data_IF_199800311525
#
_entry.id   IF_199800311525
#
_cell.length_a   1.000
_cell.length_b   1.000
_cell.length_c   1.000
_cell.angle_alpha   90.00
_cell.angle_beta   90.00
_cell.angle_gamma   90.00
#
_symmetry.space_group_name_H-M   'P 1'
#
loop_
_entity.id
_entity.type
_entity.pdbx_description
1 polymer ?
#
# COMPACT_ATOMS: atom_id res chain seq x y z
N UNK A 1 -16.08 21.40 15.70
CA UNK A 1 -15.06 21.35 15.02
C UNK A 1 -13.95 21.83 14.08
N UNK A 2 -14.29 22.95 13.80
CA UNK A 2 -13.13 23.26 12.91
C UNK A 2 -12.05 23.61 13.35
N UNK A 3 -11.61 24.25 14.71
CA UNK A 3 -10.37 24.50 15.87
C UNK A 3 -9.88 23.27 15.67
N UNK A 4 -10.40 22.03 16.00
CA UNK A 4 -9.69 20.36 16.23
C UNK A 4 -8.83 20.03 15.16
N UNK A 5 -9.31 20.50 13.90
CA UNK A 5 -8.30 20.40 12.66
C UNK A 5 -7.86 20.89 11.86
N UNK A 6 -7.56 21.75 12.76
CA UNK A 6 -6.76 23.49 11.69
C UNK A 6 -5.49 22.66 12.11
N UNK A 7 -4.95 21.92 12.37
CA UNK A 7 -3.38 21.07 11.86
C UNK A 7 -3.53 19.97 11.08
N UNK A 8 -2.77 19.68 10.38
CA UNK A 8 -2.73 19.06 9.45
C UNK A 8 -2.81 17.47 10.06
N UNK A 9 -1.80 17.11 10.63
CA UNK A 9 -1.52 16.34 11.90
C UNK A 9 -2.41 15.39 12.26
N UNK A 10 -3.60 16.47 13.31
CA UNK A 10 -4.61 16.10 13.70
C UNK A 10 -5.40 15.19 12.49
N UNK A 11 -5.72 16.15 11.63
CA UNK A 11 -6.57 15.53 10.30
C UNK A 11 -6.14 14.10 9.70
N UNK A 12 -5.11 13.86 9.67
CA UNK A 12 -4.52 12.98 9.35
C UNK A 12 -4.95 11.40 10.22
N UNK A 13 -4.49 11.45 11.69
CA UNK A 13 -4.79 10.92 12.48
C UNK A 13 -6.03 10.34 13.13
N UNK A 14 -6.66 11.10 12.22
CA UNK A 14 -8.69 10.87 12.53
C UNK A 14 -8.98 10.22 11.59
N UNK A 15 -8.01 10.42 9.96
CA UNK A 15 -8.19 9.55 9.25
C UNK A 15 -8.26 8.28 8.63
N UNK A 16 -7.01 7.84 9.61
CA UNK A 16 -6.22 6.96 10.02
C UNK A 16 -7.27 6.14 10.79
N UNK A 17 -7.90 6.63 12.26
CA UNK A 17 -8.76 6.21 13.30
C UNK A 17 -10.02 5.67 12.51
N UNK A 18 -10.59 6.92 11.44
CA UNK A 18 -11.87 6.01 11.00
C UNK A 18 -11.40 5.42 10.24
N UNK A 19 -10.65 5.42 9.06
CA UNK A 19 -10.07 4.14 8.51
C UNK A 19 -10.45 2.50 9.18
N UNK A 20 -9.59 2.71 10.14
CA UNK A 20 -9.64 1.57 10.88
C UNK A 20 -10.82 1.07 11.51
N UNK A 21 -11.70 1.74 12.02
CA UNK A 21 -12.96 1.85 12.95
C UNK A 21 -14.06 1.25 11.36
N UNK A 22 -13.74 1.68 9.82
CA UNK A 22 -14.36 1.29 8.72
C UNK A 22 -14.12 -0.23 8.71
N UNK A 23 -12.88 -0.63 8.54
CA UNK A 23 -12.22 -1.97 8.47
C UNK A 23 -13.03 -2.69 9.70
N UNK A 24 -13.02 -2.13 10.83
CA UNK A 24 -13.29 -3.18 12.28
C UNK A 24 -14.76 -3.38 12.06
N UNK A 25 -15.77 -2.31 11.81
CA UNK A 25 -17.26 -2.38 11.48
C UNK A 25 -17.32 -3.37 10.30
N UNK A 26 -16.38 -2.74 9.25
CA UNK A 26 -16.91 -4.56 7.77
C UNK A 26 -17.02 -5.67 8.39
N UNK A 27 -15.73 -6.13 9.37
CA UNK A 27 -15.97 -7.36 9.77
C UNK A 27 -17.05 -7.86 10.74
N UNK A 28 -17.20 -6.93 11.25
CA UNK A 28 -18.78 -7.24 12.41
C UNK A 28 -19.97 -6.80 11.30
N UNK A 29 -19.99 -6.59 9.94
CA UNK A 29 -21.03 -6.00 9.53
C UNK A 29 -21.00 -7.94 8.47
N UNK A 30 -19.76 -7.84 8.20
CA UNK A 30 -19.49 -9.44 7.25
C UNK A 30 -20.26 -10.50 8.13
N UNK A 31 -19.88 -10.66 9.42
CA UNK A 31 -19.99 -11.51 10.62
C UNK A 31 -21.48 -11.53 10.40
N UNK A 32 -22.31 -10.75 10.47
CA UNK A 32 -23.55 -10.80 10.94
C UNK A 32 -24.51 -10.80 9.55
N UNK A 33 -23.73 -10.88 8.42
CA UNK A 33 -24.62 -10.88 7.02
C UNK A 33 -24.03 -12.35 6.28
N UNK A 34 -23.17 -13.16 7.06
CA UNK A 34 -23.12 -14.49 7.13
C UNK A 34 -23.24 -15.37 7.97
N UNK A 35 -23.39 -14.76 8.81
CA UNK A 35 -24.05 -15.57 10.15
C UNK A 35 -22.81 -16.35 11.18
N UNK A 36 -21.73 -15.30 10.08
CA UNK A 36 -20.11 -16.22 11.15
C UNK A 36 -20.33 -15.66 12.84
N UNK A 37 -19.52 -16.53 13.45
CA UNK A 37 -19.74 -16.71 14.95
C UNK A 37 -18.24 -15.63 14.69
N UNK A 38 -17.89 -15.12 16.68
CA UNK A 38 -16.45 -14.32 16.42
C UNK A 38 -15.49 -15.29 16.29
N UNK A 39 -15.32 -16.88 17.35
CA UNK A 39 -14.44 -17.73 16.42
C UNK A 39 -14.35 -17.97 15.26
N UNK A 40 -15.41 -17.97 14.33
CA UNK A 40 -15.11 -18.10 12.70
C UNK A 40 -13.90 -17.03 11.85
N UNK A 41 -14.28 -15.76 12.58
CA UNK A 41 -13.69 -14.41 12.35
C UNK A 41 -12.00 -14.66 12.79
N UNK A 42 -12.12 -15.06 13.73
CA UNK A 42 -10.96 -15.26 14.44
C UNK A 42 -10.08 -16.19 13.84
N UNK A 43 -10.75 -17.70 13.51
CA UNK A 43 -9.99 -18.73 13.08
C UNK A 43 -9.58 -18.06 11.25
N UNK A 44 -10.18 -17.59 10.71
CA UNK A 44 -9.94 -16.92 9.59
C UNK A 44 -9.06 -16.12 9.64
N UNK A 45 -9.13 -15.49 10.52
CA UNK A 45 -7.48 -14.14 11.21
C UNK A 45 -6.17 -15.39 11.10
N UNK A 46 -6.63 -16.20 11.79
CA UNK A 46 -5.20 -17.68 12.39
C UNK A 46 -5.08 -18.27 11.15
N UNK A 47 -5.58 -18.74 10.08
CA UNK A 47 -5.43 -18.83 8.59
C UNK A 47 -4.82 -17.87 8.19
N UNK A 48 -4.79 -16.63 7.58
CA UNK A 48 -4.30 -15.27 7.07
C UNK A 48 -3.09 -15.84 7.65
N UNK A 49 -2.88 -15.86 8.71
CA UNK A 49 -1.26 -15.50 9.77
C UNK A 49 -0.25 -16.73 9.14
N UNK A 50 -1.35 -17.94 8.97
CA UNK A 50 -0.43 -19.20 9.02
C UNK A 50 -0.36 -19.77 7.98
N UNK A 51 -1.01 -19.13 6.34
CA UNK A 51 -0.84 -19.89 5.28
C UNK A 51 0.28 -18.60 4.32
N UNK A 52 0.60 -19.38 3.50
CA UNK A 52 1.39 -18.64 2.81
C UNK A 52 0.51 -17.40 2.17
N UNK A 53 1.72 -15.86 2.05
CA UNK A 53 1.09 -15.11 1.13
C UNK A 53 1.03 -15.44 -0.26
N UNK A 54 1.37 -16.87 -0.67
CA UNK A 54 1.36 -16.86 -2.00
C UNK A 54 0.06 -16.88 -2.14
N UNK A 55 0.08 -15.34 -3.44
CA UNK A 55 -0.79 -14.25 -3.86
C UNK A 55 -2.24 -14.95 -4.59
N UNK A 56 -1.77 -16.30 -4.92
CA UNK A 56 -2.67 -16.96 -5.71
C UNK A 56 -4.36 -17.13 -5.01
N UNK A 57 -4.42 -17.07 -4.14
CA UNK A 57 -5.67 -17.23 -3.27
C UNK A 57 -6.07 -15.81 -2.94
N UNK A 58 -7.47 -15.60 -3.04
CA UNK A 58 -8.04 -14.44 -2.29
C UNK A 58 -8.40 -14.57 -0.41
N UNK A 59 -7.73 -13.56 0.09
CA UNK A 59 -8.10 -13.52 1.62
C UNK A 59 -9.82 -13.33 1.62
N UNK A 60 -10.67 -13.38 0.35
CA UNK A 60 -11.86 -13.51 0.83
C UNK A 60 -12.36 -14.73 0.61
N UNK A 61 -11.44 -15.46 0.03
CA UNK A 61 -12.15 -17.48 -0.07
C UNK A 61 -12.14 -17.84 1.69
N UNK A 62 -13.31 -18.40 1.58
CA UNK A 62 -13.58 -19.22 2.95
C UNK A 62 -12.30 -19.86 3.91
N UNK A 63 -11.95 -21.15 2.68
CA UNK A 63 -10.76 -21.98 2.93
C UNK A 63 -9.28 -20.85 3.30
N UNK A 64 -9.42 -19.37 3.26
CA UNK A 64 -8.26 -18.85 3.76
C UNK A 64 -8.60 -18.26 5.10
N UNK A 65 -9.29 -17.14 5.07
CA UNK A 65 -9.83 -15.74 5.65
C UNK A 65 -11.35 -15.82 5.84
N UNK A 66 -12.01 -15.72 4.70
CA UNK A 66 -13.36 -15.20 4.76
C UNK A 66 -13.08 -13.45 4.53
N UNK A 67 -14.17 -13.11 4.35
CA UNK A 67 -14.53 -11.74 4.39
C UNK A 67 -14.29 -10.82 6.12
N UNK A 68 -14.95 -11.65 6.77
CA UNK A 68 -14.68 -11.02 8.61
C UNK A 68 -12.99 -10.86 8.48
N UNK A 69 -12.49 -12.17 8.45
CA UNK A 69 -11.01 -12.36 8.89
C UNK A 69 -10.28 -11.69 8.18
N UNK A 70 -10.27 -10.92 6.50
CA UNK A 70 -9.53 -9.94 6.06
C UNK A 70 -10.27 -8.90 6.57
N UNK A 71 -11.34 -8.39 6.93
CA UNK A 71 -11.17 -7.51 7.57
C UNK A 71 -10.84 -7.12 8.82
N UNK A 72 -10.79 -8.31 9.70
CA UNK A 72 -10.13 -8.00 11.02
C UNK A 72 -8.53 -7.84 11.02
N UNK A 73 -7.88 -8.60 10.27
CA UNK A 73 -6.96 -8.24 9.65
C UNK A 73 -6.44 -7.08 9.43
N UNK A 74 -6.98 -6.40 8.48
CA UNK A 74 -6.96 -5.13 7.78
C UNK A 74 -7.10 -4.34 9.47
N UNK A 75 -8.01 -4.30 10.02
CA UNK A 75 -8.26 -3.46 11.13
C UNK A 75 -7.13 -3.29 12.10
N UNK A 76 -6.39 -4.63 12.54
CA UNK A 76 -6.11 -4.44 13.22
C UNK A 76 -4.29 -4.19 13.20
N UNK A 77 -3.48 -4.63 11.68
CA UNK A 77 -2.77 -3.64 11.16
C UNK A 77 -2.83 -2.41 10.97
N UNK A 78 -4.02 -1.94 10.65
CA UNK A 78 -4.17 -0.59 10.51
C UNK A 78 -4.26 0.50 12.20
N UNK A 79 -4.40 -0.61 13.22
CA UNK A 79 -4.30 -0.25 14.43
C UNK A 79 -2.90 0.10 15.23
N UNK A 80 -2.18 -0.77 14.74
CA UNK A 80 -0.83 -0.92 15.56
C UNK A 80 -0.56 0.50 14.39
N UNK A 81 -0.69 0.42 12.85
CA UNK A 81 -0.30 1.94 12.72
C UNK A 81 -0.60 2.82 12.81
N UNK A 82 -1.71 3.14 13.43
CA UNK A 82 -2.11 4.32 13.88
C UNK A 82 -1.66 4.74 15.55
N UNK A 83 -1.35 3.65 16.22
CA UNK A 83 -0.50 2.94 17.44
C UNK A 83 0.88 4.31 17.35
N UNK A 84 1.05 3.43 15.95
CA UNK A 84 2.99 4.39 15.98
C UNK A 84 3.04 5.75 15.47
N UNK A 85 1.91 6.16 14.54
CA UNK A 85 1.74 7.46 14.78
C UNK A 85 1.14 8.53 15.58
N UNK A 86 0.66 7.52 16.81
CA UNK A 86 0.31 8.13 18.07
C UNK A 86 1.24 8.44 19.03
N UNK A 87 2.77 7.96 18.67
CA UNK A 87 4.27 7.89 19.37
C UNK A 87 4.84 9.13 19.60
N UNK A 88 5.40 9.40 20.53
CA UNK A 88 6.15 11.27 20.65
C UNK A 88 7.22 10.80 19.79
N UNK A 89 6.58 12.21 18.97
CA UNK A 89 7.93 12.82 17.97
C UNK A 89 7.22 12.17 16.94
N UNK A 90 6.22 11.79 16.63
CA UNK A 90 5.68 11.68 14.96
C UNK A 90 4.96 12.58 15.01
N UNK A 91 5.16 12.88 13.66
CA UNK A 91 4.32 13.96 12.53
C UNK A 91 3.70 13.81 11.52
N UNK A 92 2.90 13.15 11.49
CA UNK A 92 1.75 12.38 10.42
C UNK A 92 1.89 13.80 9.26
N UNK A 93 1.89 13.53 7.91
CA UNK A 93 1.92 14.19 7.00
C UNK A 93 1.81 13.69 5.97
N UNK A 94 1.88 14.15 4.52
CA UNK A 94 1.18 13.90 3.36
C UNK A 94 2.07 11.76 3.29
N UNK A 95 3.12 11.99 3.55
CA UNK A 95 3.94 10.83 3.53
C UNK A 95 3.50 9.78 3.95
N UNK A 96 2.97 10.10 5.56
CA UNK A 96 2.39 9.20 6.07
C UNK A 96 1.13 8.55 5.98
N UNK A 97 0.38 10.02 5.26
CA UNK A 97 -0.86 9.07 4.61
C UNK A 97 -0.95 7.74 3.32
N UNK A 98 0.55 8.38 2.92
CA UNK A 98 1.52 7.37 1.56
C UNK A 98 1.20 6.11 2.13
N UNK A 99 2.43 6.11 3.56
CA UNK A 99 2.95 4.53 4.06
C UNK A 99 1.33 3.86 4.52
N UNK A 100 0.12 4.50 5.83
CA UNK A 100 -0.47 4.15 5.80
C UNK A 100 -2.04 3.04 5.32
N UNK A 101 -1.81 3.94 3.94
CA UNK A 101 -2.88 3.55 2.94
C UNK A 101 -2.59 2.56 2.25
N UNK A 102 -0.61 2.48 1.75
CA UNK A 102 0.25 1.56 1.30
C UNK A 102 -0.04 0.31 2.24
N UNK A 103 0.08 0.34 3.33
CA UNK A 103 0.00 -0.92 4.32
C UNK A 103 -0.91 -1.51 4.37
N UNK A 104 -2.21 -0.66 4.82
CA UNK A 104 -3.27 -1.22 4.45
C UNK A 104 -4.04 -1.71 3.55
N UNK A 105 -3.82 -1.33 2.59
CA UNK A 105 -3.89 -2.28 0.89
C UNK A 105 -3.11 -3.54 0.64
N UNK A 106 -1.78 -3.76 1.50
CA UNK A 106 -1.54 -4.82 1.19
C UNK A 106 -1.80 -6.10 2.08
N UNK A 107 -2.56 -5.35 3.24
CA UNK A 107 -3.55 -6.16 4.40
C UNK A 107 -4.12 -7.06 3.28
N UNK A 108 -4.38 -7.12 2.23
CA UNK A 108 -5.92 -7.70 1.61
C UNK A 108 -4.87 -8.91 0.63
N UNK A 109 -3.53 -9.07 1.00
CA UNK A 109 -3.30 -9.88 -0.15
C UNK A 109 -1.51 -9.97 0.72
N UNK A 110 -1.01 -10.00 1.59
CA UNK A 110 0.24 -10.80 2.07
C UNK A 110 0.94 -9.59 3.33
N UNK A 111 0.94 -8.82 3.90
CA UNK A 111 0.60 -8.33 5.00
C UNK A 111 -0.44 -8.50 6.38
N UNK A 112 -0.05 -9.07 7.40
CA UNK A 112 -1.06 -9.28 8.26
C UNK A 112 -0.34 -9.09 9.76
N UNK A 113 -1.42 -9.23 10.75
CA UNK A 113 -1.01 -9.17 12.07
C UNK A 113 0.45 -9.69 12.46
N UNK A 114 0.65 -11.04 12.41
CA UNK A 114 1.94 -11.61 12.60
C UNK A 114 3.15 -11.17 12.05
N UNK A 115 3.37 -10.98 10.33
CA UNK A 115 4.56 -10.78 10.11
C UNK A 115 5.03 -9.05 10.16
N UNK A 116 3.98 -8.33 10.38
CA UNK A 116 4.61 -6.60 10.11
C UNK A 116 5.48 -6.53 11.40
N UNK A 117 5.82 -7.63 12.34
CA UNK A 117 6.82 -7.66 13.96
C UNK A 117 8.23 -7.45 13.49
N UNK A 118 8.40 -8.49 12.28
CA UNK A 118 9.89 -8.84 12.03
C UNK A 118 10.16 -7.60 11.32
N UNK A 119 9.67 -6.94 10.29
CA UNK A 119 9.91 -5.59 9.88
C UNK A 119 10.30 -4.44 10.81
N UNK A 120 9.37 -4.39 11.64
CA UNK A 120 9.40 -3.85 12.83
C UNK A 120 10.44 -3.59 13.79
N UNK A 121 11.03 -4.86 14.19
CA UNK A 121 11.85 -5.42 14.58
C UNK A 121 13.37 -4.85 14.29
N UNK A 122 13.70 -4.70 12.84
CA UNK A 122 14.64 -3.77 12.69
C UNK A 122 14.67 -2.54 12.71
N UNK A 123 13.22 -1.48 12.39
CA UNK A 123 13.52 -0.51 11.78
C UNK A 123 13.27 0.35 13.99
N UNK A 124 13.43 -0.59 15.24
CA UNK A 124 13.87 -0.38 15.98
C UNK A 124 14.69 -0.81 16.35
N UNK A 125 15.77 -1.67 15.87
CA UNK A 125 17.09 -1.96 16.60
C UNK A 125 18.06 -0.84 15.39
N UNK A 126 17.60 -0.46 14.12
CA UNK A 126 17.81 0.58 13.31
C UNK A 126 17.71 1.98 14.32
N UNK A 127 16.51 2.22 15.05
CA UNK A 127 16.38 3.80 15.95
C UNK A 127 17.16 3.47 17.30
N UNK A 128 17.45 2.27 17.20
CA UNK A 128 18.39 1.94 18.59
C UNK A 128 20.00 2.21 18.51
N UNK A 129 20.28 1.55 16.83
CA UNK A 129 21.63 2.10 16.48
C UNK A 129 22.10 3.26 16.38
N UNK A 130 21.18 4.12 15.83
CA UNK A 130 21.12 5.42 15.05
C UNK A 130 20.97 6.30 16.61
N UNK A 131 20.48 6.13 17.32
CA UNK A 131 19.86 7.10 18.21
C UNK A 131 18.68 7.63 18.21
N UNK A 132 17.88 7.26 16.95
CA UNK A 132 16.88 8.31 16.55
C UNK A 132 15.38 7.68 17.61
N UNK A 133 14.22 8.62 17.99
CA UNK A 133 12.99 8.26 18.30
C UNK A 133 12.54 7.61 17.29
N UNK A 134 11.84 6.58 18.32
CA UNK A 134 11.11 5.34 17.34
C UNK A 134 9.63 6.63 16.22
N UNK A 135 9.33 7.20 17.35
CA UNK A 135 7.74 8.01 16.79
C UNK A 135 8.21 9.27 15.51
N UNK A 136 9.35 9.41 15.45
CA UNK A 136 10.05 10.15 13.99
C UNK A 136 10.20 9.43 13.14
N UNK A 137 10.43 8.01 13.10
CA UNK A 137 10.69 7.18 12.08
C UNK A 137 9.68 6.33 11.96
N UNK A 138 8.17 6.94 12.16
CA UNK A 138 7.00 6.01 12.05
C UNK A 138 6.53 5.97 10.41
N UNK A 139 7.23 6.61 9.32
CA UNK A 139 6.94 6.27 8.15
C UNK A 139 7.28 5.21 7.69
N UNK A 140 8.98 5.07 8.46
CA UNK A 140 10.05 4.28 7.87
C UNK A 140 9.54 2.58 8.38
N UNK A 141 8.71 2.91 9.55
CA UNK A 141 8.07 1.41 9.95
C UNK A 141 7.07 0.60 9.45
N UNK A 142 6.26 1.44 8.67
CA UNK A 142 5.18 0.81 8.01
C UNK A 142 5.69 0.61 6.53
N UNK A 143 6.73 1.32 6.29
CA UNK A 143 6.84 1.18 4.55
C UNK A 143 7.83 0.10 4.62
N UNK A 144 9.06 -0.22 5.36
CA UNK A 144 9.40 -1.71 6.10
C UNK A 144 8.76 -3.04 5.95
N UNK A 145 7.57 -2.98 5.55
CA UNK A 145 6.21 -3.95 5.47
C UNK A 145 6.19 -4.23 4.23
N UNK A 146 6.78 -3.60 3.33
CA UNK A 146 6.49 -3.97 1.90
C UNK A 146 7.00 -4.99 1.51
N UNK A 147 7.94 -5.97 2.22
CA UNK A 147 8.65 -7.18 2.15
C UNK A 147 8.11 -8.18 2.96
N UNK A 148 6.56 -7.71 3.38
CA UNK A 148 6.24 -8.67 5.02
C UNK A 148 5.70 -9.90 4.69
N UNK A 149 5.21 -9.89 2.74
CA UNK A 149 5.25 -11.47 2.13
C UNK A 149 5.97 -12.54 2.17
N UNK A 150 7.25 -11.70 1.97
CA UNK A 150 8.74 -12.59 1.82
C UNK A 150 9.01 -13.04 3.40
N UNK A 151 8.78 -12.56 3.90
CA UNK A 151 8.96 -13.01 5.68
C UNK A 151 8.24 -14.05 6.25
N UNK A 152 6.55 -14.04 5.71
CA UNK A 152 6.06 -14.78 5.79
C UNK A 152 6.30 -16.43 5.11
N UNK A 153 6.91 -16.06 3.98
CA UNK A 153 7.44 -17.13 3.24
C UNK A 153 8.78 -17.68 4.25
N UNK A 154 9.20 -17.30 4.24
CA UNK A 154 10.46 -17.27 5.58
C UNK A 154 10.24 -17.99 6.74
N UNK A 155 8.88 -17.96 6.82
CA UNK A 155 8.73 -18.47 8.49
C UNK A 155 7.90 -19.68 8.21
N UNK A 156 7.25 -19.88 6.85
CA UNK A 156 6.70 -21.13 7.43
C UNK A 156 7.12 -22.30 5.61
N UNK A 157 7.95 -21.54 4.63
CA UNK A 157 8.86 -22.72 3.99
C UNK A 157 9.47 -23.50 4.21
N UNK A 158 10.34 -22.99 5.35
CA UNK A 158 11.89 -23.87 5.88
C UNK A 158 11.83 -24.62 7.16
N UNK A 159 12.81 -26.22 6.41
CA UNK A 159 13.53 -26.28 5.95
C UNK A 159 13.19 -26.87 4.69
N UNK A 160 12.08 -26.59 4.03
CA UNK A 160 11.88 -27.42 2.95
C UNK A 160 11.59 -26.35 1.45
N UNK A 161 10.80 -26.92 0.67
CA UNK A 161 9.92 -26.40 0.13
C UNK A 161 8.40 -26.87 0.16
N UNK A 162 8.27 -27.40 0.96
CA UNK A 162 6.77 -27.77 1.38
C UNK A 162 6.55 -26.93 2.74
N UNK A 163 5.13 -26.67 3.33
CA UNK A 163 5.12 -25.86 4.30
C UNK A 163 4.86 -26.62 5.41
N UNK A 164 5.65 -26.49 6.14
CA UNK A 164 5.78 -26.93 7.62
C UNK A 164 5.20 -26.80 8.89
N UNK A 165 4.30 -25.62 8.92
CA UNK A 165 3.86 -24.66 10.22
C UNK A 165 5.33 -24.12 10.48
N UNK A 166 5.22 -23.78 11.71
CA UNK A 166 5.97 -22.91 12.64
C UNK A 166 7.03 -24.32 12.78
N UNK A 167 8.23 -23.78 12.33
CA UNK A 167 9.86 -24.36 12.35
C UNK A 167 10.80 -23.47 13.06
N UNK A 168 11.65 -24.20 14.16
CA UNK A 168 12.64 -23.02 14.46
C UNK A 168 13.45 -22.55 13.89
N UNK A 169 13.54 -23.24 12.69
CA UNK A 169 14.32 -22.65 11.28
C UNK A 169 13.84 -21.64 11.00
N UNK A 170 12.43 -21.70 10.37
CA UNK A 170 12.01 -20.68 9.74
C UNK A 170 11.24 -19.10 10.59
N UNK A 171 11.29 -19.62 12.06
CA UNK A 171 11.60 -18.40 13.02
C UNK A 171 13.00 -17.90 13.37
N UNK A 172 13.69 -18.33 12.59
CA UNK A 172 15.02 -17.71 13.30
C UNK A 172 15.39 -16.76 11.82
N UNK A 173 14.99 -17.50 10.87
CA UNK A 173 15.34 -16.94 9.42
C UNK A 173 14.43 -16.08 9.01
N UNK A 174 13.15 -16.03 9.46
CA UNK A 174 12.05 -14.67 9.43
C UNK A 174 12.39 -13.54 10.02
N UNK A 175 12.94 -13.53 11.33
CA UNK A 175 13.49 -12.68 12.35
C UNK A 175 14.67 -12.51 11.63
N UNK A 176 15.75 -13.03 11.06
CA UNK A 176 17.67 -12.46 10.48
C UNK A 176 16.98 -11.91 9.19
N UNK A 177 15.94 -12.19 8.60
CA UNK A 177 15.53 -11.93 7.47
C UNK A 177 14.71 -9.90 7.18
N UNK A 178 13.68 -10.02 8.39
CA UNK A 178 12.69 -9.32 9.00
C UNK A 178 13.71 -7.86 9.76
N UNK A 179 14.83 -8.72 10.35
CA UNK A 179 15.55 -7.28 10.89
C UNK A 179 16.34 -6.83 10.02
N UNK A 180 16.95 -7.39 9.31
CA UNK A 180 17.74 -6.88 7.98
C UNK A 180 17.15 -5.92 7.10
N UNK A 181 16.05 -6.39 6.83
CA UNK A 181 15.12 -5.38 6.10
C UNK A 181 14.72 -4.14 6.62
N UNK A 182 14.27 -4.21 7.99
CA UNK A 182 13.60 -3.47 8.98
C UNK A 182 14.68 -2.32 8.81
N UNK A 183 16.38 -2.98 9.18
CA UNK A 183 17.43 -2.21 9.29
C UNK A 183 17.52 -1.53 8.14
N UNK A 184 18.27 -2.30 7.16
CA UNK A 184 18.62 -1.33 5.87
C UNK A 184 17.60 -0.47 5.57
N UNK A 185 16.09 -0.19 5.79
CA UNK A 185 15.89 -0.02 5.01
C UNK A 185 15.77 1.74 5.12
N UNK A 186 15.90 1.68 6.24
CA UNK A 186 15.52 3.14 6.82
C UNK A 186 17.10 4.03 6.37
N UNK A 187 18.02 3.11 6.45
CA UNK A 187 19.04 3.76 5.68
C UNK A 187 19.49 3.88 4.15
N UNK A 188 19.00 3.37 3.33
CA UNK A 188 18.53 3.88 1.93
C UNK A 188 17.74 4.86 1.72
N UNK A 189 16.63 4.44 2.53
CA UNK A 189 15.30 5.93 2.35
C UNK A 189 15.64 6.59 1.94
N UNK A 190 16.76 7.92 2.57
CA UNK A 190 17.00 9.51 2.55
C UNK A 190 18.05 9.32 0.84
N UNK A 191 18.16 8.42 0.34
CA UNK A 191 18.77 8.38 -0.59
C UNK A 191 18.16 8.53 -2.03
N UNK A 192 16.89 7.67 -1.60
CA UNK A 192 16.23 7.43 -2.71
C UNK A 192 15.39 9.02 -3.64
N UNK A 193 15.29 9.76 -2.84
CA UNK A 193 14.60 11.07 -3.73
C UNK A 193 15.84 11.63 -4.51
N UNK A 194 17.20 11.29 -4.71
CA UNK A 194 18.16 11.72 -5.20
C UNK A 194 18.27 10.70 -6.71
N UNK A 195 17.77 9.62 -6.52
CA UNK A 195 17.91 8.69 -7.73
C UNK A 195 16.81 9.17 -8.67
N UNK A 196 15.65 9.52 -8.05
CA UNK A 196 14.83 9.81 -9.29
C UNK A 196 14.36 11.22 -9.49
N UNK A 197 15.30 12.32 -9.00
CA UNK A 197 15.12 13.53 -8.57
C UNK A 197 14.12 14.53 -8.47
N UNK A 198 13.34 13.20 -7.11
CA UNK A 198 11.90 13.46 -6.78
C UNK A 198 10.55 13.51 -7.48
N UNK A 199 10.91 12.82 -8.74
CA UNK A 199 9.77 13.00 -9.90
C UNK A 199 8.58 11.43 -9.59
N UNK A 200 9.09 10.31 -8.52
CA UNK A 200 8.31 9.19 -7.87
C UNK A 200 7.84 10.12 -6.60
N UNK A 201 6.72 9.64 -6.69
CA UNK A 201 5.44 10.28 -5.52
C UNK A 201 5.60 9.05 -4.63
N UNK A 202 6.50 7.93 -4.54
CA UNK A 202 6.90 7.01 -3.79
C UNK A 202 8.22 6.84 -3.57
N UNK A 203 9.04 7.87 -2.71
CA UNK A 203 9.88 7.21 -2.47
C UNK A 203 10.36 5.90 -2.17
N UNK A 204 9.76 5.25 -0.97
CA UNK A 204 10.05 3.99 -0.57
C UNK A 204 9.84 2.85 -1.32
N UNK A 205 9.97 3.08 -2.44
CA UNK A 205 9.99 2.12 -3.17
C UNK A 205 10.94 1.52 -3.87
N UNK A 206 11.73 2.94 -4.46
CA UNK A 206 13.02 2.50 -4.67
C UNK A 206 14.14 1.06 -3.79
N UNK A 207 14.24 1.75 -2.05
CA UNK A 207 14.99 0.94 -1.60
C UNK A 207 14.06 -0.25 -1.31
N UNK A 208 12.69 -0.80 -1.61
CA UNK A 208 12.21 -1.93 -1.20
C UNK A 208 12.37 -2.78 -2.55
N UNK A 209 12.17 -2.05 -3.75
CA UNK A 209 12.89 -2.77 -4.92
C UNK A 209 14.23 -3.03 -4.65
N UNK A 210 15.32 -2.32 -4.20
CA UNK A 210 16.49 -2.97 -4.33
C UNK A 210 17.08 -4.13 -3.39
N UNK A 211 16.44 -3.79 -2.54
CA UNK A 211 16.54 -4.89 -0.91
C UNK A 211 15.73 -6.01 -1.39
N UNK A 212 14.55 -6.19 -2.30
CA UNK A 212 13.82 -7.18 -2.72
C UNK A 212 14.58 -7.69 -3.74
N UNK A 213 15.44 -7.19 -4.67
CA UNK A 213 16.47 -8.02 -5.57
C UNK A 213 17.25 -8.54 -5.06
N UNK A 214 18.04 -7.56 -4.18
CA UNK A 214 19.22 -8.60 -3.48
C UNK A 214 19.15 -9.79 -2.43
N UNK A 215 17.77 -9.68 -1.77
CA UNK A 215 17.35 -10.97 -0.85
C UNK A 215 16.38 -11.93 -1.54
N UNK A 216 15.84 -11.39 -2.97
CA UNK A 216 15.30 -12.79 -3.97
C UNK A 216 17.17 -13.49 -4.76
N UNK A 217 17.46 -12.97 -5.18
CA UNK A 217 18.51 -13.09 -5.63
C UNK A 217 19.72 -13.70 -4.43
N UNK A 218 20.02 -13.96 -3.33
CA UNK A 218 20.37 -14.21 -2.67
C UNK A 218 19.68 -15.48 -2.01
N UNK A 219 18.58 -15.50 -1.85
CA UNK A 219 17.81 -17.01 -1.30
C UNK A 219 17.06 -17.69 -2.29
N UNK A 220 16.87 -17.25 -3.31
CA UNK A 220 16.35 -17.81 -4.20
C UNK A 220 17.13 -18.40 -5.53
N UNK A 221 18.58 -17.96 -5.81
CA UNK A 221 19.38 -17.71 -6.83
C UNK A 221 20.41 -19.01 -5.69
N UNK A 222 21.04 -18.68 -4.74
CA UNK A 222 22.27 -19.09 -4.33
C UNK A 222 21.60 -20.32 -3.23
N UNK A 223 20.85 -19.62 -2.73
CA UNK A 223 20.86 -20.78 -1.35
C UNK A 223 19.65 -21.71 -1.28
N UNK A 224 18.37 -21.87 -1.92
CA UNK A 224 17.33 -22.34 -2.37
C UNK A 224 16.81 -22.27 -3.97
N UNK A 225 15.67 -22.89 -4.47
CA UNK A 225 15.00 -22.81 -5.52
C UNK A 225 14.05 -21.83 -5.40
N UNK A 226 13.92 -21.19 -6.34
CA UNK A 226 12.65 -20.29 -6.04
C UNK A 226 11.42 -20.78 -5.77
N UNK A 227 10.22 -20.23 -5.24
CA UNK A 227 8.81 -20.71 -5.45
C UNK A 227 8.53 -21.34 -6.79
N UNK A 228 7.46 -21.97 -6.67
CA UNK A 228 6.67 -21.86 -7.78
C UNK A 228 5.57 -20.76 -8.29
N UNK A 229 6.02 -20.55 -9.56
CA UNK A 229 4.81 -18.87 -9.81
C UNK A 229 3.85 -19.02 -8.91
N UNK A 230 3.45 -17.44 -8.69
CA UNK A 230 1.94 -17.13 -8.08
C UNK A 230 1.14 -16.93 -9.11
N UNK A 231 0.78 -17.38 -10.11
CA UNK A 231 0.28 -17.28 -11.10
C UNK A 231 -1.40 -17.54 -10.90
N UNK A 232 -1.89 -16.47 -11.42
CA UNK A 232 -3.32 -16.15 -11.11
C UNK A 232 -4.33 -16.22 -10.08
N UNK A 233 -3.40 -15.28 -9.29
CA UNK A 233 -3.79 -14.23 -7.85
C UNK A 233 -5.36 -13.70 -8.18
N UNK A 234 -6.34 -14.63 -7.40
CA UNK A 234 -7.54 -14.25 -7.29
C UNK A 234 -8.29 -14.29 -8.61
N UNK A 235 -8.30 -14.40 -9.82
CA UNK A 235 -8.36 -14.95 -11.08
C UNK A 235 -10.41 -15.61 -10.99
N UNK A 236 -10.23 -16.57 -9.94
CA UNK A 236 -11.54 -17.30 -9.85
C UNK A 236 -12.68 -16.16 -9.65
N UNK A 237 -12.58 -15.39 -8.27
CA UNK A 237 -13.76 -15.11 -7.82
C UNK A 237 -14.02 -13.67 -7.65
N UNK A 238 -14.47 -13.05 -7.88
CA UNK A 238 -15.43 -12.16 -7.76
C UNK A 238 -16.59 -11.63 -6.96
N UNK A 239 -15.86 -10.66 -6.06
CA UNK A 239 -16.96 -10.29 -4.82
C UNK A 239 -17.54 -8.57 -4.95
N UNK A 240 -18.09 -8.28 -6.00
CA UNK A 240 -18.21 -6.76 -6.50
C UNK A 240 -18.81 -6.21 -5.35
N UNK A 241 -20.07 -6.53 -4.66
CA UNK A 241 -20.88 -6.03 -3.38
C UNK A 241 -20.13 -5.40 -2.55
N UNK A 242 -19.38 -6.39 -1.89
CA UNK A 242 -18.86 -6.30 -0.86
C UNK A 242 -17.82 -5.25 -1.17
N UNK A 243 -16.60 -5.62 -2.09
CA UNK A 243 -15.42 -4.98 -2.26
C UNK A 243 -16.25 -2.75 -2.53
N UNK A 244 -17.39 -3.04 -3.99
CA UNK A 244 -17.46 -1.78 -4.09
C UNK A 244 -18.07 -1.01 -3.08
N UNK A 245 -18.87 -1.98 -2.47
CA UNK A 245 -19.46 -1.20 -1.21
C UNK A 245 -19.20 -0.65 -0.10
N UNK A 246 -17.78 -1.46 0.05
CA UNK A 246 -16.83 -1.02 1.20
C UNK A 246 -16.53 0.52 0.88
N UNK A 247 -15.70 0.71 -0.69
CA UNK A 247 -15.15 1.96 -0.84
C UNK A 247 -15.88 2.94 -1.34
N UNK A 248 -17.21 2.48 -1.67
CA UNK A 248 -18.13 3.78 -1.55
C UNK A 248 -18.27 4.41 -0.06
N UNK A 249 -18.55 3.22 0.71
CA UNK A 249 -18.76 3.82 2.35
C UNK A 249 -17.35 4.86 2.25
N UNK A 250 -16.43 4.16 2.50
CA UNK A 250 -14.81 4.96 2.98
C UNK A 250 -14.83 6.22 2.32
N UNK A 251 -15.05 6.34 0.89
CA UNK A 251 -14.68 7.43 -0.05
C UNK A 251 -15.60 8.60 0.12
N UNK A 252 -17.08 7.93 0.13
CA UNK A 252 -18.02 8.66 0.16
C UNK A 252 -18.31 9.72 1.84
N UNK A 253 -17.74 8.95 2.55
CA UNK A 253 -17.58 9.15 4.23
C UNK A 253 -16.52 10.26 4.13
N UNK A 254 -15.14 9.84 3.58
CA UNK A 254 -14.17 11.29 3.10
C UNK A 254 -14.89 12.43 2.59
N UNK A 255 -15.44 12.51 1.38
CA UNK A 255 -16.05 13.36 0.71
C UNK A 255 -16.65 14.13 1.74
N UNK A 256 -17.93 13.83 2.34
CA UNK A 256 -18.76 14.38 3.14
C UNK A 256 -17.69 15.26 4.32
N UNK A 257 -17.14 14.48 4.65
CA UNK A 257 -15.50 15.04 5.83
C UNK A 257 -15.42 16.45 5.19
N UNK A 258 -14.60 16.16 4.48
CA UNK A 258 -13.89 16.90 3.06
C UNK A 258 -14.46 18.12 3.24
N UNK A 259 -15.84 18.00 2.18
CA UNK A 259 -16.81 19.14 2.20
C UNK A 259 -17.16 19.72 3.67
N UNK A 260 -17.30 19.18 4.98
CA UNK A 260 -17.47 19.61 6.01
C UNK A 260 -16.24 20.33 6.65
N UNK A 261 -15.11 20.04 6.15
CA UNK A 261 -13.79 20.88 6.39
C UNK A 261 -13.68 21.98 5.40
N UNK A 262 -14.63 22.07 4.75
CA UNK A 262 -14.25 23.17 3.89
C UNK A 262 -13.78 23.31 2.51
N UNK A 263 -13.16 22.05 2.37
CA UNK A 263 -12.45 22.10 1.20
C UNK A 263 -12.53 22.37 -0.35
N UNK A 264 -13.70 22.39 -0.07
CA UNK A 264 -14.71 22.65 -1.67
C UNK A 264 -13.85 23.84 -2.58
N UNK A 265 -13.71 24.90 -1.66
CA UNK A 265 -13.00 26.45 -1.93
C UNK A 265 -11.79 25.98 -2.64
N UNK A 266 -11.05 25.38 -2.23
CA UNK A 266 -9.53 25.06 -2.61
C UNK A 266 -9.57 23.99 -3.75
N UNK A 267 -10.51 22.93 -3.32
CA UNK A 267 -10.10 21.70 -4.22
C UNK A 267 -10.28 21.95 -5.84
N UNK A 268 -10.95 22.72 -6.60
CA UNK A 268 -10.20 23.35 -7.82
C UNK A 268 -9.07 23.88 -7.89
N UNK A 269 -8.46 24.75 -7.11
CA UNK A 269 -7.05 25.36 -7.14
C UNK A 269 -6.02 23.73 -7.01
N UNK A 270 -6.57 23.23 -6.06
CA UNK A 270 -6.14 21.74 -5.94
C UNK A 270 -6.14 20.67 -7.69
N UNK A 271 -6.68 20.72 -7.84
CA UNK A 271 -6.77 20.11 -9.50
C UNK A 271 -6.20 20.68 -10.66
N UNK A 272 -5.95 21.87 -10.34
CA UNK A 272 -4.89 22.43 -11.07
C UNK A 272 -3.09 22.76 -11.33
N UNK A 273 -3.02 21.71 -10.03
CA UNK A 273 -1.56 21.67 -9.30
C UNK A 273 -1.27 20.84 -10.40
N UNK A 274 0.93 20.90 -10.33
CA UNK A 274 1.30 20.18 -11.19
C UNK A 274 1.34 18.49 -10.60
N UNK A 275 1.35 18.79 -9.14
CA UNK A 275 1.58 17.36 -7.81
C UNK A 275 3.25 17.25 -7.75
N UNK A 276 4.26 18.14 -8.55
CA UNK A 276 5.56 17.66 -8.46
C UNK A 276 5.66 18.39 -6.41
N UNK A 277 6.85 17.32 -5.89
CA UNK A 277 7.28 17.17 -4.70
C UNK A 277 5.76 18.22 -3.83
N UNK A 278 4.81 17.77 -4.01
CA UNK A 278 3.38 18.62 -3.35
C UNK A 278 3.21 18.01 -1.94
N UNK A 279 2.79 18.64 -0.97
CA UNK A 279 1.56 17.81 0.05
C UNK A 279 1.05 18.55 0.07
N UNK A 280 -0.62 18.04 -0.28
CA UNK A 280 -1.78 19.26 -0.33
C UNK A 280 -2.39 18.86 0.82
N UNK A 281 -1.93 18.28 1.87
CA UNK A 281 -2.59 18.40 3.16
C UNK A 281 -2.03 19.81 3.90
N UNK A 282 -0.76 20.47 3.67
CA UNK A 282 -0.37 21.28 3.83
C UNK A 282 -0.32 22.74 2.75
N UNK A 283 -0.60 22.36 1.60
CA UNK A 283 -0.81 23.58 0.65
C UNK A 283 -2.06 24.28 0.63
N UNK A 284 -3.30 23.13 0.44
CA UNK A 284 -4.07 23.16 -0.10
C UNK A 284 -5.29 23.29 1.03
N UNK A 285 -4.73 22.72 2.41
CA UNK A 285 -5.32 22.59 3.80
C UNK A 285 -6.15 21.19 3.95
N UNK A 286 -6.17 20.82 5.06
CA UNK A 286 -7.18 18.99 5.44
C UNK A 286 -7.95 18.67 4.65
N UNK A 287 -8.89 19.75 4.38
CA UNK A 287 -10.04 19.85 4.06
C UNK A 287 -9.77 19.06 2.43
N UNK A 288 -9.47 19.96 2.20
CA UNK A 288 -9.38 19.87 0.70
C UNK A 288 -8.49 18.37 -0.16
N UNK A 289 -7.77 18.47 0.67
CA UNK A 289 -6.72 16.98 0.93
C UNK A 289 -7.72 15.71 1.57
N UNK A 290 -8.63 15.52 1.82
CA UNK A 290 -9.11 14.73 2.42
C UNK A 290 -10.31 14.64 1.28
N UNK A 291 -10.87 15.94 0.62
CA UNK A 291 -11.74 15.50 -0.68
C UNK A 291 -11.14 14.81 -1.59
N UNK A 292 -9.78 15.13 -1.65
CA UNK A 292 -9.30 14.40 -2.87
C UNK A 292 -8.92 12.83 -2.48
N UNK A 293 -8.79 12.86 -1.51
CA UNK A 293 -8.62 11.15 -1.24
C UNK A 293 -10.10 10.62 -1.62
N UNK A 294 -11.10 11.48 -1.34
CA UNK A 294 -12.57 10.50 -1.79
C UNK A 294 -12.45 10.97 -3.32
N UNK A 295 -12.76 11.55 -3.83
CA UNK A 295 -12.95 12.16 -4.94
C UNK A 295 -12.09 11.13 -5.82
N UNK A 296 -10.56 11.32 -6.11
CA UNK A 296 -9.58 10.24 -6.31
C UNK A 296 -9.67 8.85 -5.89
N UNK A 297 -10.25 8.62 -4.92
CA UNK A 297 -10.54 7.37 -4.92
C UNK A 297 -11.80 6.38 -5.30
N UNK A 298 -13.01 7.18 -5.52
CA UNK A 298 -14.10 6.73 -6.80
C UNK A 298 -14.06 7.19 -7.81
N UNK A 299 -12.87 7.76 -8.35
CA UNK A 299 -12.56 8.04 -9.25
C UNK A 299 -11.55 6.44 -10.19
N UNK A 300 -10.83 5.89 -9.26
CA UNK A 300 -9.74 4.41 -9.39
C UNK A 300 -11.25 3.32 -9.05
N UNK A 301 -11.79 2.95 -8.32
CA UNK A 301 -13.05 2.31 -8.41
C UNK A 301 -14.04 2.37 -9.63
N UNK A 302 -14.27 3.83 -9.94
CA UNK A 302 -14.94 3.78 -11.67
C UNK A 302 -14.25 3.55 -12.52
N UNK A 303 -12.78 3.53 -12.51
CA UNK A 303 -11.77 3.00 -13.54
C UNK A 303 -11.73 1.63 -13.96
N UNK A 304 -11.68 0.37 -12.35
CA UNK A 304 -11.70 -0.58 -12.30
C UNK A 304 -12.75 -1.44 -12.81
N UNK A 305 -14.53 -0.32 -12.31
CA UNK A 305 -15.80 -1.08 -12.76
C UNK A 305 -15.50 -0.90 -14.57
N UNK A 306 -14.70 -0.11 -14.97
CA UNK A 306 -15.24 0.11 -17.05
C UNK A 306 -14.21 -0.57 -17.78
N UNK A 307 -13.11 -0.98 -16.79
CA UNK A 307 -12.23 -1.99 -17.48
C UNK A 307 -12.60 -3.29 -17.12
N UNK A 308 -14.01 -3.79 -16.66
CA UNK A 308 -14.29 -5.01 -16.38
C UNK A 308 -13.23 -5.69 -15.54
N UNK A 309 -12.68 -5.26 -14.61
CA UNK A 309 -11.76 -6.04 -13.61
C UNK A 309 -12.80 -6.66 -12.42
N UNK A 310 -11.64 -7.98 -12.29
CA UNK A 310 -12.39 -9.14 -10.89
C UNK A 310 -12.15 -8.06 -9.96
N UNK A 311 -13.28 -8.63 -8.87
CA UNK A 311 -13.00 -7.60 -7.18
C UNK A 311 -13.13 -8.53 -6.28
N UNK A 312 -11.91 -8.89 -6.06
CA UNK A 312 -11.60 -10.11 -4.82
C UNK A 312 -10.41 -8.84 -3.58
N UNK A 313 -10.29 -9.78 -2.87
CA UNK A 313 -9.20 -9.02 -2.22
C UNK A 313 -8.21 -7.98 -2.59
N UNK A 314 -7.45 -8.75 -3.51
CA UNK A 314 -6.17 -8.39 -3.88
C UNK A 314 -6.61 -6.74 -4.66
N UNK A 315 -7.49 -6.86 -5.72
CA UNK A 315 -8.43 -5.68 -6.18
C UNK A 315 -8.68 -4.79 -5.55
N UNK A 316 -9.50 -4.72 -4.28
CA UNK A 316 -9.17 -4.11 -3.30
C UNK A 316 -8.64 -3.53 -2.61
N UNK A 317 -7.18 -4.65 -2.04
CA UNK A 317 -5.71 -3.86 -1.57
C UNK A 317 -5.15 -2.45 -2.86
N UNK A 318 -5.39 -3.15 -4.29
CA UNK A 318 -4.94 -2.25 -5.30
C UNK A 318 -5.29 -1.10 -5.14
N UNK A 319 -6.66 -0.53 -5.21
CA UNK A 319 -7.11 0.33 -5.08
C UNK A 319 -6.96 1.87 -3.89
N UNK A 320 -6.49 0.95 -2.75
CA UNK A 320 -5.73 1.44 -1.66
C UNK A 320 -4.62 1.83 -1.72
N UNK A 321 -3.52 0.97 -2.42
CA UNK A 321 -1.66 1.55 -3.30
C UNK A 321 -2.09 2.33 -4.12
N UNK A 322 -3.19 2.96 -4.91
CA UNK A 322 -2.88 3.78 -5.31
C UNK A 322 -3.80 4.63 -5.01
N UNK A 323 -5.04 4.43 -3.92
CA UNK A 323 -5.10 5.76 -3.46
C UNK A 323 -4.23 6.36 -2.69
N UNK A 324 -3.27 6.17 -1.62
CA UNK A 324 -2.04 6.11 -0.75
C UNK A 324 -1.83 7.94 -1.48
N UNK A 325 -1.20 7.71 -2.40
CA UNK A 325 -0.60 9.05 -3.61
C UNK A 325 -1.26 10.14 -3.23
N UNK A 326 -2.70 10.04 -2.73
CA UNK A 326 -3.46 11.36 -2.90
C UNK A 326 -3.13 12.70 -2.15
N UNK A 327 -2.72 12.48 -0.90
CA UNK A 327 -1.68 13.68 -1.11
C UNK A 327 -0.50 14.38 -0.83
N UNK A 328 -0.10 13.54 -1.86
CA UNK A 328 1.76 13.77 -2.76
C UNK A 328 1.60 14.61 -3.58
N UNK A 329 0.42 14.63 -4.78
CA UNK A 329 0.64 14.94 -5.86
C UNK A 329 -0.81 14.15 -6.91
N UNK A 330 -0.61 12.81 -6.19
CA UNK A 330 -2.81 12.03 -7.44
C UNK A 330 -3.44 12.99 -6.98
N UNK A 331 -4.21 13.47 -8.27
CA UNK A 331 -5.85 13.61 -8.19
C UNK A 331 -6.31 13.63 -9.82
N UNK A 332 -7.81 13.54 -9.86
CA UNK A 332 -8.34 12.60 -10.90
C UNK A 332 -7.71 13.34 -12.65
N UNK A 333 -7.60 14.84 -12.00
CA UNK A 333 -7.40 15.57 -13.34
C UNK A 333 -5.54 15.87 -14.02
N UNK A 334 -4.77 14.89 -13.55
CA UNK A 334 -3.15 14.48 -13.40
C UNK A 334 -3.54 12.72 -13.83
N UNK A 335 -4.80 12.75 -13.77
CA UNK A 335 -4.84 11.17 -14.26
C UNK A 335 -5.11 10.32 -15.90
N UNK A 336 -4.42 11.73 -16.48
CA UNK A 336 -4.16 11.18 -18.13
C UNK A 336 -2.89 10.88 -18.66
N UNK A 337 -1.61 11.82 -17.80
CA UNK A 337 -0.53 12.13 -18.03
C UNK A 337 0.66 11.47 -17.07
N UNK A 338 0.05 11.06 -16.13
CA UNK A 338 0.83 11.08 -14.77
C UNK A 338 1.55 9.07 -15.04
N UNK A 339 2.01 8.35 -15.99
CA UNK A 339 2.54 7.30 -16.73
C UNK A 339 3.04 6.56 -16.05
N UNK A 340 3.65 6.65 -14.66
CA UNK A 340 4.32 5.72 -13.68
C UNK A 340 3.10 4.73 -13.02
N UNK A 341 2.54 5.44 -11.95
CA UNK A 341 2.47 3.73 -11.26
C UNK A 341 1.33 3.66 -11.42
N UNK A 342 0.12 4.76 -11.78
CA UNK A 342 -1.36 3.83 -12.38
C UNK A 342 -1.09 3.04 -13.62
N UNK A 343 0.05 2.80 -14.09
CA UNK A 343 0.67 1.81 -15.28
C UNK A 343 0.46 0.70 -14.50
N UNK A 344 1.21 0.35 -13.77
CA UNK A 344 2.00 -0.54 -12.81
C UNK A 344 1.19 -1.46 -12.29
N UNK A 345 0.23 -0.57 -11.27
CA UNK A 345 -1.35 -1.24 -11.42
C UNK A 345 -1.74 -1.57 -11.90
N UNK A 346 -2.42 -1.25 -13.02
CA UNK A 346 -3.37 -1.64 -14.00
C UNK A 346 -2.95 -2.21 -15.33
N UNK A 347 -1.60 -2.80 -15.15
CA UNK A 347 -0.76 -3.88 -15.96
C UNK A 347 -1.26 -5.02 -15.12
N UNK A 348 -1.00 -4.68 -14.08
CA UNK A 348 -1.27 -6.23 -12.88
C UNK A 348 -2.61 -6.86 -13.26
N UNK A 349 -3.47 -5.79 -13.57
CA UNK A 349 -4.94 -6.10 -13.98
C UNK A 349 -5.36 -6.80 -15.40
N UNK A 350 -4.81 -6.02 -16.65
CA UNK A 350 -5.37 -6.02 -17.80
C UNK A 350 -4.74 -7.02 -18.30
N UNK A 351 -2.90 -7.32 -17.83
CA UNK A 351 -2.59 -9.30 -17.79
C UNK A 351 -3.49 -9.58 -17.12
N UNK A 352 -4.45 -9.69 -16.22
CA UNK A 352 -5.66 -11.00 -15.85
C UNK A 352 -6.89 -11.03 -16.88
N UNK A 353 -7.06 -9.94 -17.72
CA UNK A 353 -7.89 -10.81 -18.95
C UNK A 353 -7.46 -11.31 -19.99
N UNK A 354 -6.28 -11.33 -20.49
CA UNK A 354 -5.92 -11.14 -21.84
C UNK A 354 -5.58 -12.54 -22.12
N UNK A 355 -4.47 -13.53 -21.17
CA UNK A 355 -3.93 -14.23 -21.87
C UNK A 355 -2.09 -14.94 -20.78
N UNK A 356 -1.91 -15.53 -20.07
CA UNK A 356 -1.33 -15.59 -18.84
C UNK A 356 0.70 -15.14 -18.95
N UNK A 357 1.19 -14.26 -18.27
CA UNK A 357 2.24 -14.23 -17.83
C UNK A 357 2.46 -14.32 -16.69
N UNK A 358 3.25 -15.03 -15.95
CA UNK A 358 4.50 -15.37 -15.16
C UNK A 358 4.28 -14.34 -13.88
N UNK A 359 3.16 -14.55 -13.52
CA UNK A 359 2.99 -13.47 -12.03
C UNK A 359 3.93 -13.94 -10.88
N UNK A 360 5.37 -14.04 -11.19
CA UNK A 360 6.14 -13.89 -9.95
C UNK A 360 6.91 -12.89 -10.66
N UNK A 361 7.21 -12.07 -9.50
CA UNK A 361 8.70 -10.64 -10.04
C UNK A 361 8.06 -9.86 -11.23
N UNK A 362 7.66 -10.31 -12.22
CA UNK A 362 7.35 -9.01 -13.27
C UNK A 362 6.48 -7.83 -12.42
N UNK A 363 5.84 -7.75 -11.60
CA UNK A 363 4.86 -6.64 -10.84
C UNK A 363 6.07 -6.02 -10.14
N UNK A 364 7.33 -6.39 -9.88
CA UNK A 364 8.02 -5.54 -8.96
C UNK A 364 9.25 -5.42 -9.64
N UNK A 365 8.88 -5.15 -11.05
CA UNK A 365 10.61 -4.88 -12.10
C UNK A 365 9.79 -3.97 -12.98
N UNK A 366 10.40 -2.84 -13.46
CA UNK A 366 10.18 -2.06 -14.61
C UNK A 366 10.93 -3.14 -15.82
N UNK A 367 10.35 -3.62 -16.75
CA UNK A 367 10.83 -4.24 -17.78
C UNK A 367 11.88 -3.21 -18.23
N UNK A 368 13.25 -3.55 -18.91
CA UNK A 368 13.76 -2.80 -19.32
C UNK A 368 13.36 -2.59 -20.89
N UNK A 369 13.48 -0.86 -20.95
CA UNK A 369 12.59 -0.14 -22.08
C UNK A 369 13.62 -0.58 -23.24
N UNK A 370 12.91 -1.64 -24.17
CA UNK A 370 13.84 -1.70 -25.50
C UNK A 370 12.53 -0.81 -26.20
N UNK A 371 13.35 0.38 -26.12
CA UNK A 371 13.03 1.93 -26.84
C UNK A 371 13.60 2.89 -25.94
N UNK A 372 14.02 3.50 -26.32
CA UNK A 372 14.95 4.73 -26.03
C UNK A 372 13.92 6.00 -26.26
N UNK A 373 13.03 6.59 -25.83
CA UNK A 373 11.78 7.80 -26.04
C UNK A 373 12.84 8.99 -25.77
N UNK A 374 13.09 9.67 -26.47
CA UNK A 374 13.58 10.95 -25.74
C UNK A 374 12.24 12.09 -25.61
N UNK A 375 12.59 12.40 -24.67
CA UNK A 375 11.83 13.31 -24.11
C UNK A 375 12.17 14.83 -24.91
N UNK A 376 11.26 15.15 -26.05
CA UNK A 376 10.95 16.48 -26.09
C UNK A 376 10.53 17.89 -25.68
N UNK A 377 11.81 18.04 -24.67
CA UNK A 377 11.33 19.65 -24.01
C UNK A 377 10.69 20.01 -24.82
N UNK A 378 9.28 20.73 -24.71
CA UNK A 378 8.21 21.81 -25.08
C UNK A 378 8.33 23.02 -23.89
N UNK A 379 9.76 24.08 -24.25
CA UNK A 379 10.47 25.55 -23.93
C UNK A 379 9.33 25.98 -25.06
N UNK A 380 8.06 26.73 -24.21
CA UNK A 380 7.30 28.01 -25.18
C UNK A 380 7.92 29.28 -24.79
N UNK A 381 8.81 29.66 -25.58
CA UNK A 381 7.95 30.90 -26.05
C UNK A 381 9.55 31.65 -27.10
N UNK A 382 9.01 32.20 -28.05
CA UNK A 382 9.39 33.50 -28.51
C UNK A 382 10.56 33.40 -28.92
N UNK A 383 10.93 33.44 -30.45
CA UNK A 383 11.88 34.71 -31.35
C UNK A 383 12.24 34.22 -32.70
N UNK A 384 11.19 34.88 -33.61
CA UNK A 384 12.07 34.62 -34.78
C UNK A 384 13.75 35.14 -35.23
N UNK A 385 14.49 35.01 -35.85
CA UNK A 385 15.74 35.48 -36.65
C UNK A 385 16.27 34.61 -37.99
N UNK A 386 15.74 34.90 -39.14
CA UNK A 386 16.63 33.97 -39.99
C UNK A 386 18.27 34.07 -39.76
N UNK A 387 18.49 33.12 -40.86
CA UNK A 387 20.23 32.97 -41.58
C UNK A 387 20.60 33.78 -42.24
N UNK A 388 22.26 34.12 -42.07
CA UNK A 388 22.80 34.38 -42.95
C UNK A 388 24.13 34.19 -41.97
#
# INVERSE_FOLDING_TARGET
MKEKFKTPQTAIRWLFAGFTLLCLLAAVISAALYHESASDIFAGLGRICTQSGQTVKSYFDSSYGGFGGTFLNAALVCAVCLGIYCLPGSKPDGVSVLAFFLTAGFCFWGTTILNIWFSFAGVLVYCLAMKKKPGAMANAFLFSTGLAPLITEMLFRYPGEAWHGFTGLGIVLALAVGVFIGFLFPAVLPHSPQMHKGYDLYNAAVPIGLIAFFLRSLLYKIFTSAPPASENVGLADSFVPVSVGFCLVVFALAIIWGLALGGAKEYGRLLRDSGYNVDYGTKYGSGAAILNFGIYGLFIVLYYLLIGAKWNAATLGCVFCMVCCCYKGSHPAVGIEGEGYTNTCAGQVTDTNANPPAAGLKGLLPSPPNGCLTIKSAKRSAATITPK
#
